data_IF_902882486945
#
_entry.id   IF_902882486945
#
_cell.length_a   1.000
_cell.length_b   1.000
_cell.length_c   1.000
_cell.angle_alpha   90.00
_cell.angle_beta   90.00
_cell.angle_gamma   90.00
#
_symmetry.space_group_name_H-M   'P 1'
#
loop_
_entity.id
_entity.type
_entity.pdbx_description
1 polymer ?
#
# COMPACT_ATOMS: atom_id res chain seq x y z
N UNK A 1 5.35 -11.90 -14.86
CA UNK A 1 4.45 -11.96 -14.08
C UNK A 1 3.38 -10.92 -13.43
N UNK A 2 1.90 -11.02 -13.39
CA UNK A 2 0.88 -10.14 -13.06
C UNK A 2 1.66 -9.41 -11.91
N UNK A 3 1.52 -7.92 -12.04
CA UNK A 3 1.72 -7.18 -10.92
C UNK A 3 0.84 -7.75 -9.53
N UNK A 4 1.61 -7.83 -8.28
CA UNK A 4 0.25 -8.33 -7.39
C UNK A 4 -0.85 -7.26 -6.39
N UNK A 5 -0.44 -5.63 -7.09
CA UNK A 5 -1.44 -4.77 -6.73
C UNK A 5 -2.03 -4.77 -7.11
N UNK A 6 -2.78 -5.64 -7.79
CA UNK A 6 -4.29 -5.79 -8.58
C UNK A 6 -4.36 -5.04 -10.23
N UNK A 7 -3.01 -4.50 -10.59
CA UNK A 7 -3.16 -4.31 -11.82
C UNK A 7 -3.09 -5.41 -13.27
N UNK A 8 -3.64 -4.80 -14.24
CA UNK A 8 -3.46 -5.45 -15.28
C UNK A 8 -2.51 -5.45 -16.20
N UNK A 9 -1.06 -4.63 -15.61
CA UNK A 9 0.29 -4.77 -15.98
C UNK A 9 1.00 -5.85 -15.23
N UNK A 10 2.18 -6.11 -16.17
CA UNK A 10 3.10 -7.11 -15.40
C UNK A 10 4.14 -6.49 -14.64
N UNK A 11 4.15 -6.69 -13.52
CA UNK A 11 5.37 -6.07 -12.19
C UNK A 11 6.03 -5.38 -12.67
N UNK A 12 6.95 -5.68 -13.96
CA UNK A 12 8.03 -5.16 -14.29
C UNK A 12 7.85 -3.60 -14.67
N UNK A 13 6.59 -3.65 -15.47
CA UNK A 13 6.20 -2.18 -16.03
C UNK A 13 5.48 -1.32 -14.72
N UNK A 14 4.83 -2.21 -13.73
CA UNK A 14 4.15 -1.49 -12.88
C UNK A 14 4.64 -1.03 -11.40
N UNK A 15 4.84 -1.96 -10.34
CA UNK A 15 5.38 -1.56 -9.45
C UNK A 15 6.77 -1.88 -9.28
N UNK A 16 7.65 -2.81 -10.22
CA UNK A 16 8.74 -3.75 -10.30
C UNK A 16 9.72 -2.25 -10.24
N UNK A 17 10.07 -0.64 -10.84
CA UNK A 17 10.64 -0.15 -11.44
C UNK A 17 10.52 0.85 -9.81
N UNK A 18 9.36 1.21 -9.66
CA UNK A 18 9.57 1.35 -8.14
C UNK A 18 10.28 1.26 -6.73
N UNK A 19 9.92 -0.15 -6.85
CA UNK A 19 10.91 -1.13 -5.92
C UNK A 19 12.17 -1.36 -6.28
N UNK A 20 12.59 -1.31 -7.16
CA UNK A 20 13.70 -1.28 -7.26
C UNK A 20 14.68 0.42 -7.59
N UNK A 21 13.66 1.50 -6.87
CA UNK A 21 13.91 2.79 -6.53
C UNK A 21 14.07 3.25 -8.38
N UNK A 22 14.51 2.52 -9.52
CA UNK A 22 14.50 3.21 -10.90
C UNK A 22 13.00 4.73 -11.40
N UNK A 23 12.12 4.38 -10.24
CA UNK A 23 11.22 5.68 -10.80
C UNK A 23 10.46 5.89 -9.47
N UNK A 24 10.10 7.25 -9.00
CA UNK A 24 9.01 7.45 -8.35
C UNK A 24 7.74 7.48 -8.48
N UNK A 25 6.83 6.97 -7.82
CA UNK A 25 5.23 6.86 -7.91
C UNK A 25 4.73 8.02 -7.77
N UNK A 26 4.37 8.77 -9.07
CA UNK A 26 3.44 9.79 -10.17
C UNK A 26 1.94 10.56 -9.11
N UNK A 27 2.01 9.49 -8.21
CA UNK A 27 0.49 9.68 -7.46
C UNK A 27 0.72 8.92 -6.00
N UNK A 28 -0.72 8.87 -5.25
CA UNK A 28 -0.85 8.47 -4.25
C UNK A 28 -1.34 7.39 -4.67
N UNK A 29 -2.08 6.98 -5.10
CA UNK A 29 -2.38 5.71 -5.80
C UNK A 29 -1.33 4.49 -5.87
N UNK A 30 -0.61 5.05 -7.11
CA UNK A 30 0.78 4.72 -7.68
C UNK A 30 1.44 3.96 -6.35
N UNK A 31 1.53 5.12 -5.20
CA UNK A 31 2.73 4.60 -4.05
C UNK A 31 1.78 3.91 -3.29
N UNK A 32 0.49 3.75 -3.22
CA UNK A 32 0.07 2.98 -2.57
C UNK A 32 0.23 1.47 -3.08
N UNK A 33 -0.05 1.30 -4.42
CA UNK A 33 -0.52 -0.03 -4.67
C UNK A 33 0.96 -0.65 -4.73
N UNK A 34 2.37 0.22 -5.15
CA UNK A 34 3.87 -0.05 -4.90
C UNK A 34 4.02 -0.47 -3.58
N UNK A 35 3.73 0.34 -2.27
CA UNK A 35 3.85 -0.64 -0.91
C UNK A 35 2.91 -1.31 -0.77
N UNK A 36 1.64 -1.66 -1.03
CA UNK A 36 1.51 -2.99 -1.38
C UNK A 36 2.09 -4.39 -1.86
N UNK A 37 2.62 -4.13 -2.79
CA UNK A 37 3.78 -4.83 -3.36
C UNK A 37 4.27 -5.05 -2.81
N UNK A 38 5.53 -4.14 -2.26
CA UNK A 38 6.54 -4.25 -1.08
C UNK A 38 6.22 -5.24 0.08
N UNK A 39 4.78 -4.95 0.58
CA UNK A 39 4.34 -5.88 1.77
C UNK A 39 4.42 -7.65 1.26
N UNK A 40 4.05 -7.76 0.09
CA UNK A 40 3.88 -9.10 -0.66
C UNK A 40 4.84 -9.98 -1.09
N UNK A 41 6.44 -8.99 -1.24
CA UNK A 41 7.58 -9.15 -1.33
C UNK A 41 8.49 -9.10 -0.60
N UNK A 42 8.16 -8.47 0.22
CA UNK A 42 9.43 -8.32 2.07
C UNK A 42 10.24 -7.63 1.73
N UNK A 43 9.70 -6.02 0.53
CA UNK A 43 10.98 -4.97 1.06
C UNK A 43 10.92 -4.22 1.73
N UNK A 44 11.26 -4.11 2.73
CA UNK A 44 11.33 -3.43 3.92
C UNK A 44 11.81 -2.16 3.82
N UNK A 45 12.40 -2.06 3.30
CA UNK A 45 13.53 -0.91 2.87
C UNK A 45 12.60 0.14 2.04
N UNK A 46 12.13 -0.52 1.27
CA UNK A 46 11.19 0.29 0.15
C UNK A 46 9.91 0.69 1.17
N UNK A 47 9.17 -0.31 2.31
CA UNK A 47 8.13 0.58 2.82
C UNK A 47 8.64 1.70 4.14
N UNK A 48 10.11 1.23 4.12
CA UNK A 48 10.83 2.47 5.10
C UNK A 48 10.97 3.62 4.65
N UNK A 49 11.40 3.59 3.32
CA UNK A 49 11.98 4.77 2.60
C UNK A 49 10.68 6.09 2.31
N UNK A 50 9.89 4.86 1.49
CA UNK A 50 8.20 5.67 1.22
C UNK A 50 7.42 6.20 2.67
N UNK A 51 7.82 5.71 3.43
CA UNK A 51 7.38 6.50 4.62
C UNK A 51 7.60 8.06 5.03
N UNK A 52 6.70 8.86 5.49
CA UNK A 52 7.41 10.17 6.45
C UNK A 52 8.06 9.94 7.19
N UNK A 53 9.16 10.65 7.53
CA UNK A 53 10.23 10.45 8.49
C UNK A 53 9.07 11.20 9.56
N UNK A 54 7.90 12.00 9.93
CA UNK A 54 7.51 12.12 11.07
C UNK A 54 7.01 11.10 11.69
N UNK A 55 6.50 10.10 11.21
CA UNK A 55 5.18 8.91 11.30
C UNK A 55 5.92 7.90 11.21
N UNK A 56 7.22 7.34 10.51
CA UNK A 56 7.38 6.18 10.26
C UNK A 56 8.39 5.57 11.35
N UNK A 57 8.16 3.67 11.77
CA UNK A 57 8.41 3.65 12.91
C UNK A 57 9.95 3.26 12.73
N UNK A 58 10.47 2.73 13.22
CA UNK A 58 11.67 2.42 13.90
C UNK A 58 12.16 1.23 12.70
N UNK A 59 11.53 0.47 13.30
CA UNK A 59 11.35 -1.13 12.54
C UNK A 59 9.40 -1.54 11.98
N UNK A 60 9.43 -2.17 10.95
CA UNK A 60 8.11 -2.87 10.07
C UNK A 60 8.12 -3.74 11.46
N UNK A 61 6.83 -3.85 12.25
CA UNK A 61 6.43 -5.40 13.23
C UNK A 61 6.56 -6.38 12.64
N UNK A 62 7.29 -7.35 12.94
CA UNK A 62 7.73 -8.43 12.33
C UNK A 62 6.52 -9.77 11.79
N UNK A 63 5.27 -8.92 11.91
CA UNK A 63 3.75 -9.40 11.03
C UNK A 63 4.25 -10.50 10.03
N UNK A 64 5.51 -9.69 9.59
CA UNK A 64 6.05 -10.60 7.97
C UNK A 64 6.25 -12.27 8.18
N UNK A 65 6.58 -12.35 10.08
CA UNK A 65 6.59 -13.97 10.58
C UNK A 65 5.89 -14.85 10.34
N UNK A 66 4.71 -14.36 10.89
CA UNK A 66 3.27 -15.34 10.62
C UNK A 66 2.45 -15.60 9.26
N UNK A 67 3.41 -16.19 8.66
CA UNK A 67 3.03 -16.89 6.94
C UNK A 67 1.80 -15.48 6.73
N UNK A 68 1.72 -14.26 6.73
CA UNK A 68 0.83 -13.32 6.18
C UNK A 68 0.54 -13.45 4.62
N UNK A 69 0.06 -13.86 3.80
CA UNK A 69 -0.21 -14.16 2.49
C UNK A 69 -0.97 -13.22 1.82
N UNK A 70 -0.64 -12.46 1.46
CA UNK A 70 -1.52 -11.49 1.09
C UNK A 70 -2.18 -11.72 -0.48
N UNK A 71 -3.91 -11.63 -0.72
CA UNK A 71 -4.44 -12.32 -1.49
C UNK A 71 -5.04 -11.26 -2.63
N UNK A 72 -4.65 -10.09 -2.47
CA UNK A 72 -5.62 -8.71 -3.59
C UNK A 72 -5.77 -7.87 -2.33
N UNK A 73 -4.85 -6.98 -3.27
CA UNK A 73 -5.50 -5.43 -2.91
C UNK A 73 -6.90 -4.86 -4.00
N UNK A 74 -7.64 -3.79 -3.60
CA UNK A 74 -8.66 -3.16 -4.29
C UNK A 74 -8.73 -1.98 -3.82
N UNK A 75 -8.86 -0.75 -4.66
CA UNK A 75 -8.60 0.34 -4.58
C UNK A 75 -9.60 0.97 -4.54
N UNK A 76 -10.70 1.65 -3.71
CA UNK A 76 -12.12 1.90 -3.50
C UNK A 76 -12.11 2.94 -4.26
N UNK A 77 -11.40 4.25 -3.30
CA UNK A 77 -11.70 5.24 -3.78
C UNK A 77 -10.03 6.47 -3.66
N UNK A 78 -9.97 6.82 -4.48
CA UNK A 78 -8.70 8.01 -4.41
C UNK A 78 -9.82 9.30 -4.22
N UNK A 79 -8.92 10.45 -3.55
CA UNK A 79 -9.42 12.22 -3.20
C UNK A 79 -7.83 12.65 -3.49
N UNK A 80 -7.77 13.62 -4.43
CA UNK A 80 -6.77 14.48 -4.85
C UNK A 80 -5.84 13.30 -5.31
N UNK A 81 -4.11 13.52 -4.64
CA UNK A 81 -2.91 12.52 -4.60
C UNK A 81 -2.56 12.37 -6.25
N UNK A 82 -3.21 13.30 -7.27
CA UNK A 82 -2.28 13.35 -8.71
C UNK A 82 -1.60 14.11 -8.88
N UNK A 83 -0.98 13.84 -10.28
CA UNK A 83 0.57 14.52 -10.40
C UNK A 83 0.76 15.90 -10.17
N UNK A 84 0.15 17.02 -10.01
CA UNK A 84 0.15 17.83 -9.54
C UNK A 84 -0.12 18.08 -7.94
N UNK A 85 -0.86 17.33 -7.29
CA UNK A 85 -1.22 18.03 -5.69
C UNK A 85 -0.48 17.33 -5.14
N UNK A 86 -0.35 18.28 -3.38
CA UNK A 86 0.57 17.77 -2.32
C UNK A 86 0.25 16.86 -1.41
N UNK A 87 -1.32 16.50 -1.48
CA UNK A 87 -1.43 15.73 -0.65
C UNK A 87 -2.18 14.55 -1.30
N UNK A 88 -3.12 13.79 -0.50
CA UNK A 88 -3.58 12.45 -1.25
C UNK A 88 -4.14 11.38 0.03
N UNK A 89 -5.45 11.32 -0.41
CA UNK A 89 -6.18 10.47 0.41
C UNK A 89 -6.28 8.83 -0.46
N UNK A 90 -6.08 7.59 -0.24
CA UNK A 90 -6.00 6.59 -1.20
C UNK A 90 -7.14 5.31 -0.12
N UNK A 91 -8.43 5.34 0.05
CA UNK A 91 -8.99 4.14 0.34
C UNK A 91 -9.23 3.27 -0.02
N UNK A 92 -8.59 1.75 0.68
CA UNK A 92 -8.33 0.41 -0.12
C UNK A 92 -8.73 -0.63 0.29
N UNK A 93 -9.11 -1.73 -0.22
CA UNK A 93 -8.65 -3.28 0.86
C UNK A 93 -7.92 -4.25 0.55
N UNK A 94 -6.84 -4.33 1.49
CA UNK A 94 -6.31 -5.58 1.36
C UNK A 94 -7.12 -6.99 2.05
N UNK A 95 -6.83 -7.71 1.09
CA UNK A 95 -7.02 -9.39 1.51
C UNK A 95 -5.92 -9.76 2.31
N UNK A 96 -6.05 -10.48 3.11
CA UNK A 96 -4.61 -11.42 3.76
C UNK A 96 -4.98 -12.82 4.27
N UNK A 97 -4.33 -13.85 4.13
CA UNK A 97 -4.47 -14.80 4.88
C UNK A 97 -3.40 -15.08 6.33
N UNK A 98 -4.35 -15.56 7.17
CA UNK A 98 -2.89 -15.68 8.14
C UNK A 98 -3.27 -16.99 9.24
N UNK A 99 -3.00 -17.68 9.65
CA UNK A 99 -3.09 -18.83 10.02
C UNK A 99 -4.49 -20.13 9.91
N UNK A 100 -4.27 -19.70 8.78
CA UNK A 100 -5.49 -20.45 7.64
C UNK A 100 -6.68 -19.70 7.52
N UNK A 101 -7.08 -18.75 8.36
CA UNK A 101 -8.25 -17.72 8.30
C UNK A 101 -7.76 -16.54 7.22
N UNK A 102 -9.14 -16.47 6.15
CA UNK A 102 -8.81 -15.10 5.80
C UNK A 102 -9.53 -13.55 6.10
N UNK A 103 -8.70 -12.80 5.95
CA UNK A 103 -8.87 -11.50 6.67
C UNK A 103 -9.02 -10.38 5.72
N UNK A 104 -9.48 -9.34 6.30
CA UNK A 104 -10.10 -8.28 5.19
C UNK A 104 -9.69 -7.06 5.94
N UNK A 105 -8.50 -6.11 5.39
CA UNK A 105 -8.28 -4.88 6.20
C UNK A 105 -8.66 -3.85 5.11
N UNK A 106 -9.76 -2.83 5.49
CA UNK A 106 -10.38 -2.00 4.79
C UNK A 106 -9.48 -0.73 5.54
N UNK A 107 -9.06 0.17 4.81
CA UNK A 107 -8.11 1.49 5.26
C UNK A 107 -7.96 2.63 4.55
N UNK A 108 -8.04 4.03 4.79
CA UNK A 108 -8.04 5.21 4.57
C UNK A 108 -6.61 5.62 4.49
N UNK A 109 -5.76 5.85 3.41
CA UNK A 109 -4.08 6.07 4.44
C UNK A 109 -4.27 7.22 3.59
N UNK A 110 -3.47 8.41 4.13
CA UNK A 110 -2.99 9.76 4.11
C UNK A 110 -1.64 9.80 3.78
N UNK A 111 -1.58 10.50 2.36
CA UNK A 111 -0.37 10.70 1.48
C UNK A 111 0.05 11.90 1.50
N UNK A 112 1.37 12.08 1.59
CA UNK A 112 2.18 13.94 1.23
C UNK A 112 2.86 14.07 -0.12
N UNK A 113 2.78 14.97 -0.74
CA UNK A 113 4.38 15.10 -1.90
C UNK A 113 4.80 16.03 -1.20
N UNK A 114 6.36 15.88 -1.21
CA UNK A 114 7.33 16.46 -0.85
C UNK A 114 8.42 16.69 -2.14
N UNK A 115 9.09 17.54 -1.88
CA UNK A 115 10.20 17.28 -3.32
C UNK A 115 10.37 16.17 -3.69
N UNK A 116 11.18 15.27 -2.71
CA UNK A 116 11.78 14.03 -2.96
C UNK A 116 10.45 12.90 -3.42
N UNK A 117 9.32 13.18 -3.66
CA UNK A 117 8.16 12.38 -4.50
C UNK A 117 6.69 11.97 -3.09
N UNK A 118 6.15 11.08 -3.08
CA UNK A 118 5.12 10.56 -2.43
C UNK A 118 5.18 10.05 -1.10
N UNK A 119 5.11 10.11 -0.04
CA UNK A 119 4.98 9.97 1.06
C UNK A 119 4.13 9.15 1.83
N UNK A 120 3.95 7.92 2.43
CA UNK A 120 2.83 7.67 3.24
C UNK A 120 2.87 8.09 4.54
N UNK A 121 2.08 8.99 5.33
CA UNK A 121 1.69 9.50 6.48
C UNK A 121 1.49 8.77 7.59
N UNK A 122 -0.03 8.50 7.52
CA UNK A 122 -0.56 7.11 8.39
C UNK A 122 -1.83 6.49 7.44
N UNK A 123 -2.93 6.02 8.43
CA UNK A 123 -3.96 5.77 7.65
C UNK A 123 -5.04 5.15 8.69
N UNK A 124 -6.04 5.38 8.63
CA UNK A 124 -7.67 5.07 10.05
C UNK A 124 -7.76 3.70 9.11
N UNK A 125 -7.95 2.41 9.54
CA UNK A 125 -8.25 1.03 9.82
C UNK A 125 -9.69 1.35 9.88
N UNK A 126 -10.60 1.18 8.61
CA UNK A 126 -12.05 0.90 9.35
C UNK A 126 -12.45 -0.39 9.86
N UNK A 127 -13.26 -0.11 10.92
CA UNK A 127 -13.77 -1.97 11.38
C UNK A 127 -14.35 -2.36 10.37
N UNK A 128 -14.25 -3.52 9.66
CA UNK A 128 -14.97 -4.64 9.09
C UNK A 128 -16.63 -4.39 9.66
N UNK A 129 -17.55 -3.71 8.73
CA UNK A 129 -18.89 -3.51 8.87
C UNK A 129 -19.41 -5.09 8.95
N UNK A 130 -19.06 -5.69 10.10
CA UNK A 130 -20.25 -6.51 9.99
C UNK A 130 -21.65 -6.97 9.05
N UNK A 131 -21.43 -7.23 8.06
CA UNK A 131 -23.10 -7.28 7.08
C UNK A 131 -23.11 -8.72 7.18
N UNK A 132 -24.17 -8.82 8.43
CA UNK A 132 -25.03 -10.02 8.78
C UNK A 132 -25.55 -10.70 8.20
N UNK A 133 -25.21 -11.82 7.90
CA UNK A 133 -26.13 -12.28 7.12
C UNK A 133 -27.47 -12.52 7.68
N UNK A 134 -28.48 -12.06 6.84
CA UNK A 134 -29.90 -13.08 6.39
C UNK A 134 -30.04 -13.75 5.45
#
# INVERSE_FOLDING_TARGET
MACPCGSTRRYAVCCGPCLAGDLQPVTAEALMRSRYCAYVLGHEDYLLRTWHPSTRPARLDDSTGDAVRWLGLKILRTAEGGADDRCGTVTFVARYKVGGQAHRLSEISRFVREADGWFYIDGVIEPESRSGRR
#
